data_IF_524789497524
#
_entry.id   IF_524789497524
#
_cell.length_a   1.000
_cell.length_b   1.000
_cell.length_c   1.000
_cell.angle_alpha   90.00
_cell.angle_beta   90.00
_cell.angle_gamma   90.00
#
_symmetry.space_group_name_H-M   'P 1'
#
loop_
_entity.id
_entity.type
_entity.pdbx_description
1 polymer ?
#
# COMPACT_ATOMS: atom_id res chain seq x y z
N UNK A 1 4.63 -11.64 -44.89
CA UNK A 1 3.43 -11.66 -43.77
C UNK A 1 4.26 -11.88 -42.49
N UNK A 2 4.18 -10.59 -42.23
CA UNK A 2 4.24 -10.71 -40.47
C UNK A 2 2.53 -11.08 -39.39
N UNK A 3 2.78 -12.16 -38.69
CA UNK A 3 1.28 -12.28 -37.18
C UNK A 3 1.74 -11.00 -36.79
N UNK A 4 0.66 -10.64 -36.38
CA UNK A 4 0.70 -9.53 -35.39
C UNK A 4 0.26 -10.28 -33.53
N UNK A 5 1.16 -9.78 -32.66
CA UNK A 5 1.87 -9.81 -31.74
C UNK A 5 0.31 -10.90 -30.83
N UNK A 6 1.35 -12.18 -30.38
CA UNK A 6 0.54 -12.94 -29.52
C UNK A 6 -0.11 -12.38 -28.34
N UNK A 7 -1.03 -12.57 -27.89
CA UNK A 7 -1.29 -11.67 -26.44
C UNK A 7 -0.58 -11.57 -25.59
N UNK A 8 -0.16 -10.52 -25.12
CA UNK A 8 0.59 -10.40 -23.66
C UNK A 8 -0.14 -10.84 -22.26
N UNK A 9 0.69 -11.63 -21.78
CA UNK A 9 0.13 -12.51 -20.40
C UNK A 9 -1.27 -11.15 -19.99
N UNK A 10 -2.58 -11.30 -19.92
CA UNK A 10 -3.69 -10.26 -19.45
C UNK A 10 -3.03 -10.84 -17.92
N UNK A 11 -2.63 -10.20 -17.34
CA UNK A 11 -2.79 -10.21 -16.16
C UNK A 11 -3.61 -10.38 -15.23
N UNK A 12 -4.37 -11.85 -14.62
CA UNK A 12 -5.41 -12.00 -14.49
C UNK A 12 -5.44 -11.55 -13.33
N UNK A 13 -6.40 -10.13 -12.99
CA UNK A 13 -6.94 -9.90 -11.53
C UNK A 13 -7.35 -10.56 -10.64
N UNK A 14 -6.36 -11.49 -9.85
CA UNK A 14 -6.71 -12.50 -9.19
C UNK A 14 -7.80 -11.72 -8.25
N UNK A 15 -9.02 -12.58 -7.82
CA UNK A 15 -9.86 -12.13 -6.52
C UNK A 15 -8.77 -12.13 -5.28
N UNK A 16 -9.60 -11.01 -4.13
CA UNK A 16 -9.05 -10.65 -2.97
C UNK A 16 -8.68 -11.92 -2.18
N UNK A 17 -7.63 -12.13 -1.88
CA UNK A 17 -7.50 -13.56 -0.83
C UNK A 17 -8.24 -13.13 0.67
N UNK A 18 -9.85 -13.70 0.58
CA UNK A 18 -10.49 -13.50 1.50
C UNK A 18 -10.27 -14.38 2.74
N UNK A 19 -9.97 -16.05 2.23
CA UNK A 19 -9.66 -17.31 2.90
C UNK A 19 -8.18 -17.25 3.57
N UNK A 20 -7.47 -16.36 2.99
CA UNK A 20 -5.81 -15.91 3.57
C UNK A 20 -6.45 -14.57 4.59
N UNK A 21 -7.16 -13.74 4.63
CA UNK A 21 -7.30 -12.64 5.37
C UNK A 21 -8.22 -13.44 6.46
N UNK A 22 -9.27 -14.20 6.94
CA UNK A 22 -10.13 -14.77 7.41
C UNK A 22 -9.18 -15.65 8.19
N UNK A 23 -8.51 -16.45 8.15
CA UNK A 23 -7.29 -17.34 8.40
C UNK A 23 -6.18 -16.94 9.21
N UNK A 24 -5.39 -15.73 8.76
CA UNK A 24 -4.70 -14.97 9.60
C UNK A 24 -5.19 -14.00 11.12
N UNK A 25 -6.32 -13.57 10.57
CA UNK A 25 -7.17 -12.69 11.21
C UNK A 25 -7.83 -13.25 12.73
N UNK A 26 -8.43 -14.60 12.12
CA UNK A 26 -9.52 -15.28 13.28
C UNK A 26 -8.59 -16.56 13.94
N UNK A 27 -7.80 -17.21 12.94
CA UNK A 27 -7.09 -18.47 13.85
C UNK A 27 -5.90 -17.99 13.85
N UNK A 28 -5.03 -16.94 13.21
CA UNK A 28 -3.68 -17.25 13.80
C UNK A 28 -3.38 -16.02 14.66
N UNK A 29 -3.67 -14.72 14.68
CA UNK A 29 -3.61 -13.29 15.32
C UNK A 29 -4.73 -13.85 16.26
N UNK A 30 -6.26 -14.95 16.32
CA UNK A 30 -6.84 -15.26 17.26
C UNK A 30 -7.20 -13.38 17.78
N UNK A 31 -7.74 -12.78 16.75
CA UNK A 31 -8.19 -11.32 17.46
C UNK A 31 -9.90 -11.63 16.92
N UNK A 32 -10.77 -11.26 17.73
CA UNK A 32 -11.99 -10.66 17.80
C UNK A 32 -12.60 -10.82 16.50
N UNK A 33 -13.76 -11.19 15.91
CA UNK A 33 -14.27 -10.62 14.71
C UNK A 33 -14.49 -9.22 14.58
N UNK A 34 -14.91 -8.63 15.52
CA UNK A 34 -14.64 -7.06 15.16
C UNK A 34 -13.47 -6.45 15.19
N UNK A 35 -12.39 -6.45 15.83
CA UNK A 35 -10.97 -5.83 15.42
C UNK A 35 -10.57 -6.32 14.55
N UNK A 36 -11.06 -7.72 13.71
CA UNK A 36 -10.43 -7.86 12.25
C UNK A 36 -11.00 -6.80 11.19
N UNK A 37 -12.53 -6.95 12.06
CA UNK A 37 -13.21 -6.01 10.31
C UNK A 37 -12.85 -4.68 10.56
N UNK A 38 -12.91 -3.76 12.49
CA UNK A 38 -12.38 -2.74 12.16
C UNK A 38 -11.17 -1.95 11.50
N UNK A 39 -9.90 -3.68 11.40
CA UNK A 39 -8.35 -3.31 10.95
C UNK A 39 -8.55 -2.72 9.59
N UNK A 40 -7.79 -1.61 9.18
CA UNK A 40 -7.19 -1.68 7.92
C UNK A 40 -6.37 -2.69 7.23
N UNK A 41 -6.59 -2.34 5.84
CA UNK A 41 -5.65 -2.58 5.07
C UNK A 41 -3.99 -2.73 5.11
N UNK A 42 -4.07 -1.44 5.46
CA UNK A 42 -2.21 -1.61 5.86
C UNK A 42 -1.89 -2.05 7.05
N UNK A 43 -2.82 -2.29 8.14
CA UNK A 43 -2.74 -2.92 9.91
C UNK A 43 -2.95 -4.70 9.59
N UNK A 44 -3.78 -4.93 8.45
CA UNK A 44 -3.24 -6.55 7.88
C UNK A 44 -2.37 -6.72 7.39
N UNK A 45 -1.94 -6.07 6.48
CA UNK A 45 -0.66 -6.05 6.08
C UNK A 45 0.64 -6.11 6.63
N UNK A 46 0.59 -5.20 7.91
CA UNK A 46 1.81 -5.01 8.63
C UNK A 46 1.85 -6.35 9.16
N UNK A 47 0.33 -7.07 9.88
CA UNK A 47 -0.08 -7.87 10.66
C UNK A 47 0.71 -9.51 10.16
N UNK A 48 0.67 -9.63 8.82
CA UNK A 48 0.97 -10.03 7.33
C UNK A 48 2.46 -10.59 7.23
N UNK A 49 2.92 -9.30 7.86
CA UNK A 49 4.19 -9.37 7.62
C UNK A 49 4.41 -9.13 6.51
N UNK A 50 3.97 -8.33 5.45
CA UNK A 50 4.16 -7.85 4.43
C UNK A 50 4.66 -6.52 4.14
N UNK A 51 4.33 -5.74 5.14
CA UNK A 51 5.26 -4.28 5.31
C UNK A 51 6.01 -4.68 5.87
N UNK A 52 7.31 -4.47 5.68
CA UNK A 52 8.42 -4.41 6.16
C UNK A 52 8.60 -2.57 6.61
N UNK A 53 8.68 -2.01 7.77
CA UNK A 53 8.44 -0.76 7.90
C UNK A 53 10.12 -0.03 7.00
N UNK A 54 9.41 0.40 6.21
CA UNK A 54 9.84 0.99 4.34
C UNK A 54 10.30 2.72 5.16
N UNK A 55 11.19 2.95 5.93
CA UNK A 55 11.31 4.27 6.44
C UNK A 55 10.93 5.27 5.06
N UNK A 56 9.60 5.54 4.63
CA UNK A 56 9.19 6.46 4.23
C UNK A 56 9.04 7.74 4.52
N UNK A 57 9.92 7.93 5.72
CA UNK A 57 10.20 9.11 6.51
C UNK A 57 11.18 10.27 5.35
N UNK A 58 10.01 11.15 4.91
CA UNK A 58 10.73 12.40 3.94
C UNK A 58 11.99 12.38 4.64
N UNK A 59 12.79 12.70 4.14
CA UNK A 59 14.26 13.10 5.01
C UNK A 59 14.44 14.66 4.91
N UNK A 60 14.87 15.01 5.27
CA UNK A 60 15.93 16.28 5.19
C UNK A 60 15.67 17.35 3.96
N UNK A 61 16.62 16.73 3.13
CA UNK A 61 16.73 16.71 1.57
C UNK A 61 15.51 16.64 0.92
N UNK A 62 14.70 15.87 1.37
CA UNK A 62 13.47 15.93 0.19
C UNK A 62 12.13 16.82 1.02
N UNK A 63 12.47 17.07 2.28
CA UNK A 63 11.40 18.57 2.38
C UNK A 63 11.77 19.90 2.08
N UNK A 64 13.30 19.93 1.66
CA UNK A 64 14.45 21.01 1.63
C UNK A 64 13.61 21.43 0.01
N UNK A 65 13.44 20.12 -0.90
CA UNK A 65 13.09 19.88 -2.04
C UNK A 65 12.10 20.37 -2.69
N UNK A 66 10.84 20.20 -1.91
CA UNK A 66 9.40 20.15 -1.96
C UNK A 66 9.24 22.08 -1.66
N UNK A 67 10.18 22.37 -0.59
CA UNK A 67 10.24 24.16 -0.25
C UNK A 67 10.82 24.50 -1.03
N UNK A 68 11.75 24.79 -2.02
CA UNK A 68 12.55 24.80 -3.15
C UNK A 68 11.49 25.24 -4.51
N UNK A 69 10.46 23.70 -4.61
CA UNK A 69 9.61 23.46 -5.81
C UNK A 69 8.46 24.38 -5.84
N UNK A 70 8.06 24.65 -4.55
CA UNK A 70 6.41 25.27 -4.03
C UNK A 70 6.75 26.44 -3.08
N UNK A 71 7.90 27.46 -3.43
CA UNK A 71 7.63 28.55 -2.64
C UNK A 71 5.97 29.39 -2.21
N UNK A 72 6.46 29.98 -1.40
CA UNK A 72 4.76 30.65 -1.06
C UNK A 72 4.93 32.15 -1.77
N UNK A 73 3.80 32.61 -2.13
CA UNK A 73 3.31 33.48 -3.00
C UNK A 73 3.60 34.81 -1.79
N UNK A 74 4.38 35.73 -1.83
CA UNK A 74 4.76 36.94 -1.47
C UNK A 74 3.37 37.72 -1.23
N UNK A 75 3.24 38.35 0.27
CA UNK A 75 2.10 39.36 0.48
C UNK A 75 2.61 40.53 -0.04
N UNK A 76 2.27 41.39 -0.31
CA UNK A 76 2.56 42.43 -1.39
C UNK A 76 2.19 43.38 0.67
N UNK A 77 3.33 43.92 0.94
CA UNK A 77 3.79 44.77 1.88
C UNK A 77 2.98 46.00 1.69
#
# INVERSE_FOLDING_TARGET
MNAPGGPAPETALSAFPWDAVLTLGLSTLRWRPRDLWAATPRELASAAGLIRPRTLALGRADLDRLLAAHPDPEEPR
#
